data_IF_318876061222
#
_entry.id   IF_318876061222
#
_cell.length_a   1.000
_cell.length_b   1.000
_cell.length_c   1.000
_cell.angle_alpha   90.00
_cell.angle_beta   90.00
_cell.angle_gamma   90.00
#
_symmetry.space_group_name_H-M   'P 1'
#
loop_
_entity.id
_entity.type
_entity.pdbx_description
1 polymer ?
#
# COMPACT_ATOMS: atom_id res chain seq x y z
N UNK A 1 -8.97 -15.93 -8.44
CA UNK A 1 -9.79 -14.51 -7.82
C UNK A 1 -9.23 -14.43 -6.12
N UNK A 2 -8.13 -14.89 -5.51
CA UNK A 2 -7.63 -14.07 -4.26
C UNK A 2 -6.89 -13.03 -4.87
N UNK A 3 -6.41 -12.97 -6.05
CA UNK A 3 -5.30 -11.99 -6.51
C UNK A 3 -6.05 -10.35 -6.95
N UNK A 4 -7.06 -11.16 -7.33
CA UNK A 4 -8.10 -9.99 -7.73
C UNK A 4 -8.92 -8.83 -6.56
N UNK A 5 -9.42 -9.83 -5.65
CA UNK A 5 -9.64 -9.29 -4.43
C UNK A 5 -8.23 -8.45 -3.34
N UNK A 6 -7.65 -8.88 -3.77
CA UNK A 6 -6.15 -7.91 -3.02
C UNK A 6 -6.01 -6.94 -3.65
N UNK A 7 -6.18 -6.76 -5.32
CA UNK A 7 -6.17 -5.18 -5.59
C UNK A 7 -7.11 -4.49 -5.23
N UNK A 8 -8.34 -4.80 -5.78
CA UNK A 8 -9.49 -4.74 -5.59
C UNK A 8 -10.32 -3.84 -4.07
N UNK A 9 -9.30 -5.17 -3.24
CA UNK A 9 -9.45 -4.07 -1.73
C UNK A 9 -8.43 -3.22 -1.71
N UNK A 10 -7.38 -3.11 -2.39
CA UNK A 10 -6.25 -2.34 -2.03
C UNK A 10 -6.86 -0.56 -2.64
N UNK A 11 -7.25 -0.83 -4.20
CA UNK A 11 -8.42 0.26 -4.53
C UNK A 11 -9.11 0.91 -3.76
N UNK A 12 -9.74 0.13 -3.06
CA UNK A 12 -11.50 0.47 -2.71
C UNK A 12 -10.78 1.20 -0.99
N UNK A 13 -9.86 0.60 -0.45
CA UNK A 13 -9.08 1.02 0.78
C UNK A 13 -8.27 2.57 0.83
N UNK A 14 -7.84 2.35 -0.47
CA UNK A 14 -7.20 3.90 -1.09
C UNK A 14 -7.79 4.85 -1.32
N UNK A 15 -9.10 4.44 -1.65
CA UNK A 15 -9.69 5.80 -2.44
C UNK A 15 -11.02 6.27 -1.35
N UNK A 16 -10.24 5.92 0.03
CA UNK A 16 -11.64 5.86 1.12
C UNK A 16 -11.03 7.29 1.22
N UNK A 17 -11.91 7.92 1.98
CA UNK A 17 -12.37 9.16 2.66
C UNK A 17 -10.86 9.22 3.80
N UNK A 18 -10.61 8.12 4.55
CA UNK A 18 -9.41 8.01 5.42
C UNK A 18 -8.48 7.72 5.23
N UNK A 19 -8.48 6.95 4.00
CA UNK A 19 -7.10 7.21 3.57
C UNK A 19 -6.75 8.36 2.34
N UNK A 20 -7.33 9.23 1.92
CA UNK A 20 -7.04 10.91 1.76
C UNK A 20 -6.89 11.58 2.61
N UNK A 21 -7.36 11.45 4.00
CA UNK A 21 -6.77 12.31 5.21
C UNK A 21 -5.52 11.87 5.28
N UNK A 22 -4.95 10.18 5.75
CA UNK A 22 -4.07 9.65 5.88
C UNK A 22 -3.08 10.36 4.80
N UNK A 23 -3.22 10.78 3.62
CA UNK A 23 -2.31 11.07 2.13
C UNK A 23 -2.28 12.53 2.77
N UNK A 24 -3.00 13.51 2.86
CA UNK A 24 -2.79 14.80 3.37
C UNK A 24 -1.96 14.66 4.06
N UNK A 25 -2.01 14.19 5.19
CA UNK A 25 -1.04 14.37 7.00
C UNK A 25 0.41 14.05 5.79
N UNK A 26 0.36 12.87 5.43
CA UNK A 26 1.85 12.06 4.77
C UNK A 26 2.46 13.27 3.77
N UNK A 27 1.62 13.78 3.05
CA UNK A 27 1.94 14.79 2.00
C UNK A 27 2.55 16.64 2.83
N UNK A 28 2.10 16.41 4.09
CA UNK A 28 2.43 17.70 4.56
C UNK A 28 3.80 17.18 5.48
N UNK A 29 4.25 16.33 5.10
CA UNK A 29 5.93 15.73 6.05
C UNK A 29 7.25 16.22 5.22
N UNK A 30 6.59 16.00 3.94
CA UNK A 30 8.20 16.47 3.70
C UNK A 30 8.57 18.02 3.38
N UNK A 31 10.16 18.40 3.61
CA UNK A 31 10.25 19.83 3.50
C UNK A 31 10.85 20.20 2.07
N UNK A 32 11.95 19.32 1.17
CA UNK A 32 12.09 19.23 0.12
C UNK A 32 11.91 18.63 -0.79
N UNK A 33 12.53 18.58 -2.37
CA UNK A 33 12.15 17.59 -2.97
C UNK A 33 12.97 16.25 -3.07
N UNK A 34 14.00 16.18 -2.69
CA UNK A 34 14.69 14.67 -2.75
C UNK A 34 14.21 13.93 -1.39
N UNK A 35 13.23 14.87 -0.04
CA UNK A 35 13.05 14.16 0.76
C UNK A 35 11.76 13.94 0.32
N UNK A 36 10.70 14.54 -0.22
CA UNK A 36 9.67 13.76 -0.96
C UNK A 36 9.77 12.66 -2.17
N UNK A 37 10.58 12.34 -2.51
CA UNK A 37 10.73 11.09 -3.02
C UNK A 37 10.93 10.24 -2.41
N UNK A 38 12.10 10.38 -1.12
CA UNK A 38 12.30 9.27 -0.31
C UNK A 38 11.00 8.90 0.59
N UNK A 39 10.59 10.15 0.87
CA UNK A 39 9.20 9.81 1.76
C UNK A 39 8.31 8.82 0.86
N UNK A 40 7.97 9.05 -0.56
CA UNK A 40 6.91 8.49 -1.11
C UNK A 40 8.13 6.47 -1.27
N UNK A 41 8.82 6.78 -1.41
CA UNK A 41 9.34 5.35 -1.08
C UNK A 41 9.31 4.46 -0.12
N UNK A 42 9.17 5.50 1.15
CA UNK A 42 9.00 4.67 2.39
C UNK A 42 7.66 4.16 2.92
N UNK A 43 6.46 5.04 1.90
CA UNK A 43 5.21 5.12 2.31
C UNK A 43 4.81 3.80 1.70
N UNK A 44 5.48 3.87 0.24
CA UNK A 44 4.84 2.58 -0.25
C UNK A 44 5.50 1.21 -0.39
N UNK A 45 6.90 0.96 0.06
CA UNK A 45 7.20 0.40 0.48
C UNK A 45 6.30 -0.46 1.76
N UNK A 46 5.71 0.32 2.92
CA UNK A 46 5.54 0.06 4.27
C UNK A 46 3.67 -0.27 4.41
N UNK A 47 3.28 0.46 2.86
CA UNK A 47 1.92 0.11 2.17
C UNK A 47 2.15 -1.39 1.80
N UNK A 48 2.95 -1.75 0.99
CA UNK A 48 3.20 -2.93 0.16
C UNK A 48 3.17 -4.08 1.24
N UNK A 49 3.96 -3.71 2.42
CA UNK A 49 4.45 -5.04 3.10
C UNK A 49 3.11 -5.56 3.58
N UNK A 50 2.09 -4.27 4.27
CA UNK A 50 0.50 -4.72 4.26
C UNK A 50 -0.28 -5.21 3.16
N UNK A 51 -0.20 -5.42 1.96
CA UNK A 51 -0.91 -5.38 0.49
C UNK A 51 -0.34 -4.34 -0.41
N UNK A 52 0.37 -4.86 -1.47
CA UNK A 52 1.18 -4.82 -2.36
C UNK A 52 -0.24 -4.01 -3.26
N UNK A 53 -1.27 -4.31 -3.58
CA UNK A 53 -2.40 -3.72 -4.49
C UNK A 53 -2.77 -2.28 -3.84
N UNK A 54 -2.88 -2.05 -2.66
CA UNK A 54 -2.76 -0.83 -1.33
C UNK A 54 -2.06 0.06 -1.76
N UNK A 55 -0.62 -0.41 -2.51
CA UNK A 55 0.92 -0.07 -2.61
C UNK A 55 0.78 0.93 -3.49
N UNK A 56 0.21 0.23 -4.55
CA UNK A 56 0.39 1.20 -5.77
C UNK A 56 -0.50 1.95 -6.24
N UNK A 57 -1.65 2.09 -5.57
CA UNK A 57 -2.81 3.20 -5.96
C UNK A 57 -2.20 4.01 -4.87
N UNK A 58 -1.98 3.81 -3.50
CA UNK A 58 -1.70 5.04 -2.24
C UNK A 58 -0.57 5.52 -2.45
N UNK A 59 0.35 5.03 -2.95
CA UNK A 59 1.79 5.44 -3.45
C UNK A 59 1.12 6.58 -4.30
N UNK A 60 0.60 6.30 -5.70
CA UNK A 60 0.41 7.59 -6.71
C UNK A 60 -0.43 8.37 -6.40
N UNK A 61 -1.18 8.16 -5.13
CA UNK A 61 -2.12 9.28 -4.71
C UNK A 61 -1.35 10.07 -4.13
N UNK A 62 -0.40 9.52 -3.11
CA UNK A 62 0.58 10.46 -2.08
C UNK A 62 1.40 11.08 -3.46
N UNK A 63 2.03 10.86 -4.11
CA UNK A 63 2.54 11.51 -5.63
C UNK A 63 1.72 12.78 -5.64
N UNK A 64 0.59 12.54 -6.31
CA UNK A 64 -0.49 13.70 -6.72
C UNK A 64 -0.88 14.52 -5.81
N UNK A 65 -0.51 13.98 -4.57
CA UNK A 65 -0.81 15.12 -3.37
C UNK A 65 0.34 16.09 -3.29
N UNK A 66 1.79 15.19 -3.18
CA UNK A 66 2.92 16.20 -3.35
C UNK A 66 2.91 16.97 -4.19
N UNK A 67 2.63 16.82 -5.55
CA UNK A 67 2.53 17.61 -6.41
C UNK A 67 1.84 19.08 -6.17
N UNK A 68 0.85 18.86 -5.93
CA UNK A 68 0.03 19.99 -5.46
C UNK A 68 0.63 20.82 -4.46
N UNK A 69 1.82 20.61 -3.95
CA UNK A 69 2.37 21.50 -2.85
C UNK A 69 3.35 22.46 -3.83
N UNK A 70 3.40 23.87 -4.13
CA UNK A 70 3.97 24.94 -4.44
C UNK A 70 5.01 25.09 -3.95
N UNK A 71 4.97 25.29 -2.23
CA UNK A 71 6.44 25.10 -1.62
C UNK A 71 7.70 23.78 -2.21
N UNK A 72 7.24 22.92 -2.67
CA UNK A 72 8.08 21.92 -2.84
C UNK A 72 8.58 21.54 -4.13
N UNK A 73 9.53 22.07 -4.56
CA UNK A 73 10.59 21.58 -5.43
C UNK A 73 10.86 19.97 -5.72
N UNK A 74 9.86 18.96 -5.85
CA UNK A 74 9.63 17.97 -6.18
C UNK A 74 9.86 17.46 -7.74
N UNK A 75 10.70 16.71 -8.01
CA UNK A 75 10.85 15.87 -9.34
C UNK A 75 9.58 14.97 -9.51
N UNK A 76 8.24 15.16 -10.40
CA UNK A 76 7.24 14.03 -10.41
C UNK A 76 7.77 12.89 -11.02
N UNK A 77 8.43 13.13 -11.81
CA UNK A 77 8.65 11.48 -12.74
C UNK A 77 9.36 10.75 -11.19
N UNK A 78 10.69 10.87 -10.44
CA UNK A 78 11.16 10.36 -9.65
C UNK A 78 9.98 10.06 -8.48
N UNK A 79 9.32 10.78 -8.01
CA UNK A 79 8.79 10.64 -7.03
C UNK A 79 7.44 9.61 -7.37
N UNK A 80 7.63 9.23 -8.97
CA UNK A 80 6.52 8.50 -9.24
C UNK A 80 6.79 7.17 -9.51
N UNK A 81 8.24 6.76 -9.61
CA UNK A 81 9.24 5.94 -9.81
C UNK A 81 9.66 5.33 -8.62
N UNK A 82 9.47 6.29 -7.36
CA UNK A 82 9.75 5.91 -5.87
C UNK A 82 8.25 5.16 -5.32
N UNK A 83 6.67 5.56 -6.10
CA UNK A 83 5.83 5.03 -5.35
C UNK A 83 6.15 3.70 -5.79
N UNK A 84 6.88 3.01 -7.23
CA UNK A 84 6.84 1.38 -7.38
C UNK A 84 7.80 0.65 -6.46
N UNK A 85 8.75 1.37 -6.20
CA UNK A 85 9.21 0.41 -5.56
C UNK A 85 8.61 -0.42 -4.12
N UNK A 86 7.43 -0.11 -3.26
CA UNK A 86 6.92 -1.14 -2.70
C UNK A 86 6.17 -2.13 -3.17
N UNK A 87 6.22 -2.54 -4.57
CA UNK A 87 6.23 -3.39 -5.89
C UNK A 87 7.53 -3.73 -6.18
N UNK A 88 8.67 -2.80 -6.21
CA UNK A 88 9.48 -3.27 -6.77
C UNK A 88 10.96 -3.93 -5.58
N UNK A 89 10.32 -3.83 -4.55
CA UNK A 89 11.57 -4.08 -3.41
C UNK A 89 10.98 -4.33 -2.45
N UNK A 90 10.19 -4.86 -1.53
CA UNK A 90 9.83 -5.39 -0.49
C UNK A 90 8.47 -6.32 -0.52
N UNK A 91 7.55 -6.08 -1.76
CA UNK A 91 6.35 -7.09 -1.37
C UNK A 91 6.20 -8.56 -1.46
N UNK A 92 7.50 -9.26 -1.52
CA UNK A 92 7.10 -10.68 -1.18
C UNK A 92 7.66 -10.75 -0.50
N UNK A 93 8.43 -9.85 0.70
CA UNK A 93 8.57 -10.02 2.11
C UNK A 93 7.46 -9.47 3.21
N UNK A 94 6.19 -9.37 2.14
CA UNK A 94 5.01 -8.50 3.56
C UNK A 94 4.00 -9.89 3.76
N UNK A 95 2.93 -9.62 4.57
CA UNK A 95 2.30 -10.37 5.01
C UNK A 95 1.53 -11.08 3.69
N UNK A 96 0.89 -10.08 2.41
CA UNK A 96 0.39 -9.86 0.93
C UNK A 96 1.29 -11.33 0.26
N UNK A 97 1.95 -11.51 0.40
CA UNK A 97 3.40 -12.40 -0.32
C UNK A 97 2.58 -13.39 -0.95
N UNK A 98 1.98 -13.48 -2.20
CA UNK A 98 1.45 -14.96 -2.95
C UNK A 98 1.79 -15.78 -2.71
N UNK A 99 3.45 -16.12 -2.74
CA UNK A 99 4.51 -17.45 -2.31
C UNK A 99 4.13 -18.13 -0.79
N UNK A 100 4.25 -17.33 -0.02
CA UNK A 100 4.42 -17.48 1.17
C UNK A 100 2.81 -17.78 1.95
N UNK A 101 1.33 -17.15 1.17
CA UNK A 101 -0.12 -17.15 1.52
C UNK A 101 -0.35 -18.52 1.08
N UNK A 102 0.62 -19.05 -0.04
CA UNK A 102 0.10 -20.38 -0.82
C UNK A 102 0.62 -21.59 0.24
N UNK A 103 1.96 -21.50 0.27
CA UNK A 103 2.34 -22.57 1.41
C UNK A 103 2.03 -22.14 2.92
N UNK A 104 1.58 -21.44 3.20
CA UNK A 104 0.99 -21.43 4.41
C UNK A 104 -0.02 -22.28 4.66
N UNK A 105 -0.51 -22.21 3.83
CA UNK A 105 -2.41 -22.90 3.87
C UNK A 105 -2.67 -24.24 2.65
N UNK A 106 -2.70 -25.58 4.07
CA UNK A 106 -3.21 -26.43 2.92
C UNK A 106 -4.11 -26.97 2.18
N UNK A 107 -5.59 -26.09 2.60
CA UNK A 107 -6.25 -25.81 1.39
C UNK A 107 -6.16 -25.57 -0.05
N UNK A 108 -4.88 -24.67 0.36
CA UNK A 108 -4.57 -23.87 -1.50
C UNK A 108 -3.63 -24.30 -2.18
N UNK A 109 -2.61 -25.65 -1.71
CA UNK A 109 -1.99 -26.51 -2.09
C UNK A 109 -2.41 -27.49 -2.94
N UNK A 110 -1.85 -28.23 -3.85
CA UNK A 110 -2.23 -29.13 -4.58
C UNK A 110 -1.86 -30.24 -3.82
N UNK A 111 -2.01 -31.91 -3.88
CA UNK A 111 -2.29 -32.45 -3.11
C UNK A 111 -0.79 -33.43 -3.15
N UNK A 112 -0.45 -33.13 -4.71
CA UNK A 112 1.17 -34.04 -5.02
C UNK A 112 2.20 -32.60 -4.40
N UNK A 113 2.12 -31.15 -4.14
CA UNK A 113 2.83 -30.14 -3.59
C UNK A 113 3.22 -30.55 -2.48
N UNK A 114 1.66 -30.69 -1.77
CA UNK A 114 1.35 -30.46 0.03
C UNK A 114 2.57 -32.20 0.33
N UNK A 115 2.03 -32.93 -0.58
CA UNK A 115 3.02 -34.34 0.10
C UNK A 115 4.09 -34.04 -0.11
N UNK A 116 5.00 -33.48 -0.80
CA UNK A 116 6.38 -33.27 -1.42
C UNK A 116 6.55 -32.33 -0.02
N UNK A 117 6.63 -30.65 0.61
CA UNK A 117 6.77 -29.73 0.84
C UNK A 117 6.21 -29.98 1.92
N UNK A 118 5.02 -30.05 2.65
CA UNK A 118 4.03 -29.45 3.49
C UNK A 118 3.67 -28.56 3.43
N UNK A 119 3.17 -28.12 4.81
CA UNK A 119 2.67 -26.56 5.01
C UNK A 119 3.90 -25.72 5.62
N UNK A 120 4.78 -25.43 5.09
CA UNK A 120 5.33 -23.69 5.64
C UNK A 120 5.22 -22.51 6.16
N UNK A 121 4.77 -22.20 7.43
CA UNK A 121 4.20 -21.09 8.34
C UNK A 121 4.58 -20.04 8.05
N UNK A 122 4.36 -18.69 8.06
CA UNK A 122 5.44 -17.59 8.01
C UNK A 122 5.84 -17.39 9.04
N UNK A 123 6.01 -18.25 10.30
CA UNK A 123 7.26 -18.29 11.21
C UNK A 123 8.96 -18.78 10.68
N UNK A 124 8.86 -19.51 9.20
CA UNK A 124 9.78 -20.31 9.24
C UNK A 124 9.80 -19.62 7.16
N UNK A 125 9.01 -18.64 7.05
CA UNK A 125 9.54 -17.82 6.08
C UNK A 125 9.71 -16.56 6.28
N UNK A 126 8.53 -15.24 6.25
CA UNK A 126 8.42 -13.95 6.48
C UNK A 126 8.99 -13.61 7.69
N UNK A 127 8.89 -14.53 8.72
CA UNK A 127 9.05 -13.74 10.00
C UNK A 127 9.84 -14.12 10.54
N UNK A 128 11.24 -14.61 9.85
CA UNK A 128 12.89 -15.49 9.47
C UNK A 128 13.36 -13.87 9.82
N UNK A 129 14.43 -14.10 11.04
CA UNK A 129 15.00 -12.92 11.32
C UNK A 129 15.80 -12.67 9.37
N UNK A 130 16.09 -13.70 9.06
CA UNK A 130 16.75 -13.40 7.43
C UNK A 130 16.16 -12.82 6.65
N UNK A 131 14.99 -12.73 6.64
CA UNK A 131 13.63 -12.22 6.36
C UNK A 131 13.54 -10.80 6.77
N UNK A 132 13.76 -10.58 7.99
CA UNK A 132 13.66 -9.43 8.51
C UNK A 132 15.08 -8.47 8.10
N UNK A 133 16.51 -9.04 8.65
CA UNK A 133 17.02 -8.35 7.85
C UNK A 133 17.60 -8.10 6.32
N UNK A 134 16.82 -8.87 5.66
CA UNK A 134 17.27 -8.76 4.24
C UNK A 134 15.86 -7.40 3.78
N UNK A 135 14.76 -7.64 4.85
CA UNK A 135 13.82 -6.52 4.17
C UNK A 135 14.36 -5.38 5.10
N UNK A 136 14.72 -5.07 5.97
CA UNK A 136 15.62 -3.80 6.14
C UNK A 136 16.70 -3.23 5.45
N UNK A 137 17.80 -4.36 5.08
CA UNK A 137 18.30 -3.76 3.96
C UNK A 137 18.29 -3.23 2.47
N UNK A 138 17.03 -3.99 1.95
CA UNK A 138 16.36 -3.87 1.01
C UNK A 138 15.49 -2.38 1.06
N UNK A 139 14.82 -2.01 2.52
CA UNK A 139 14.40 -0.68 2.32
C UNK A 139 15.43 0.28 2.71
N UNK A 140 16.70 0.17 2.97
CA UNK A 140 17.66 1.12 3.76
C UNK A 140 18.01 1.40 1.96
N UNK A 141 18.59 0.92 1.33
CA UNK A 141 19.19 0.95 -0.36
C UNK A 141 17.90 1.37 -1.15
N UNK A 142 17.35 0.67 -1.27
CA UNK A 142 15.96 1.42 -1.89
C UNK A 142 15.87 3.21 -1.43
N UNK A 143 15.62 3.40 -0.11
CA UNK A 143 15.88 4.86 0.31
C UNK A 143 16.68 5.51 -0.03
N UNK A 144 18.41 5.20 -0.10
CA UNK A 144 19.41 5.38 -0.43
C UNK A 144 19.32 6.09 -1.98
N UNK A 145 19.05 5.09 -2.31
CA UNK A 145 18.74 5.18 -4.00
C UNK A 145 17.89 6.28 -4.27
N UNK A 146 16.71 6.59 -3.82
CA UNK A 146 15.56 7.02 -4.00
C UNK A 146 15.59 8.48 -3.74
N UNK A 147 16.68 8.71 -2.73
CA UNK A 147 16.82 10.28 -1.87
C UNK A 147 18.08 10.67 -2.90
N UNK A 148 19.17 9.39 -3.12
CA UNK A 148 20.44 10.31 -4.39
C UNK A 148 20.33 10.60 -5.36
N UNK A 149 19.14 9.80 -5.88
CA UNK A 149 19.24 9.76 -6.94
C UNK A 149 18.05 10.86 -7.86
N UNK A 150 17.12 11.27 -6.43
CA UNK A 150 16.09 12.25 -6.73
C UNK A 150 16.70 13.94 -7.36
N UNK A 151 16.38 14.24 -8.31
CA UNK A 151 16.88 15.32 -9.27
C UNK A 151 16.62 16.68 -7.96
N UNK A 152 17.85 16.84 -7.75
CA UNK A 152 17.71 18.69 -6.84
C UNK A 152 17.08 19.77 -7.35
N UNK A 153 16.69 20.93 -7.07
CA UNK A 153 16.07 22.17 -6.71
C UNK A 153 16.03 22.33 -8.57
N UNK A 154 17.84 22.41 -8.92
CA UNK A 154 17.40 22.76 -10.14
C UNK A 154 17.22 22.28 -11.68
N UNK A 155 17.32 20.74 -11.49
CA UNK A 155 16.37 19.87 -12.37
C UNK A 155 15.50 19.48 -11.98
N UNK A 156 14.76 19.37 -10.86
CA UNK A 156 13.69 18.98 -10.80
C UNK A 156 12.17 19.74 -11.74
N UNK A 157 11.58 18.26 -12.81
CA UNK A 157 10.86 18.78 -13.31
C UNK A 157 9.22 18.05 -12.22
N UNK A 158 8.72 19.39 -12.33
CA UNK A 158 7.26 19.19 -11.61
C UNK A 158 6.33 18.74 -12.55
N UNK A 159 4.63 18.72 -11.90
CA UNK A 159 3.93 17.90 -12.36
C UNK A 159 3.35 18.95 -13.74
N UNK A 160 3.50 19.74 -13.71
CA UNK A 160 3.22 21.14 -15.26
C UNK A 160 4.00 20.93 -15.85
N UNK A 161 5.40 20.77 -15.39
CA UNK A 161 6.73 20.86 -16.43
C UNK A 161 6.46 19.64 -17.48
N UNK A 162 5.44 18.57 -17.09
CA UNK A 162 5.28 17.28 -17.07
C UNK A 162 3.96 17.37 -18.31
N UNK A 163 3.38 18.02 -18.58
CA UNK A 163 2.19 18.55 -18.58
C UNK A 163 1.34 17.83 -17.89
N UNK A 164 0.77 17.24 -16.56
CA UNK A 164 0.08 16.44 -15.85
C UNK A 164 -0.63 17.55 -15.08
N UNK A 165 -1.75 18.06 -14.94
CA UNK A 165 -2.47 18.61 -14.22
C UNK A 165 -2.97 17.67 -12.74
N UNK A 166 -2.13 18.21 -11.56
CA UNK A 166 -2.17 17.26 -10.21
C UNK A 166 -3.31 18.24 -9.43
N UNK A 167 -4.48 18.54 -10.26
CA UNK A 167 -5.77 19.35 -9.79
C UNK A 167 -6.83 17.88 -9.02
N UNK A 168 -7.31 17.47 -8.25
CA UNK A 168 -7.49 16.10 -8.03
C UNK A 168 -9.30 16.94 -8.38
N UNK A 169 -9.92 16.72 -9.31
CA UNK A 169 -11.54 16.98 -9.84
C UNK A 169 -11.92 15.58 -8.82
N UNK A 170 -12.83 16.26 -7.60
CA UNK A 170 -13.34 15.02 -7.16
C UNK A 170 -14.77 14.83 -7.78
N UNK A 171 -14.93 13.71 -8.66
CA UNK A 171 -15.97 13.68 -8.69
C UNK A 171 -17.77 13.94 -7.82
N UNK A 172 -18.42 15.13 -8.39
CA UNK A 172 -19.10 14.99 -7.52
C UNK A 172 -20.29 14.02 -7.41
N UNK A 173 -20.67 13.16 -6.45
CA UNK A 173 -21.67 11.97 -5.94
C UNK A 173 -22.99 12.25 -7.39
N UNK A 174 -23.29 11.64 -8.42
CA UNK A 174 -24.44 12.16 -9.08
C UNK A 174 -25.71 11.94 -7.82
N UNK A 175 -27.14 12.77 -7.87
CA UNK A 175 -28.31 12.53 -7.14
C UNK A 175 -28.87 11.52 -7.79
N UNK A 176 -29.53 10.45 -6.91
CA UNK A 176 -29.97 9.32 -7.88
C UNK A 176 -31.10 9.77 -8.64
N UNK A 177 -31.91 9.49 -9.64
CA UNK A 177 -32.61 10.14 -10.59
C UNK A 177 -33.18 8.56 -10.41
N UNK A 178 -33.80 8.16 -10.31
CA UNK A 178 -34.17 6.53 -10.60
C UNK A 178 -34.22 5.75 -9.13
N UNK A 179 -35.70 4.83 -8.90
CA UNK A 179 -35.75 3.85 -7.81
C UNK A 179 -34.54 2.83 -7.75
N UNK A 180 -33.91 2.35 -8.66
CA UNK A 180 -33.13 1.29 -8.78
C UNK A 180 -31.61 2.17 -8.23
N UNK A 181 -31.34 3.03 -8.55
CA UNK A 181 -30.05 4.12 -7.95
C UNK A 181 -30.17 4.59 -6.43
N UNK A 182 -31.22 4.19 -5.66
CA UNK A 182 -31.50 4.62 -4.33
C UNK A 182 -30.65 3.72 -3.46
N UNK A 183 -30.37 2.13 -4.08
CA UNK A 183 -29.32 1.11 -3.42
C UNK A 183 -27.98 1.45 -3.36
N UNK A 184 -27.45 1.93 -4.61
CA UNK A 184 -26.57 1.86 -5.31
C UNK A 184 -25.75 3.33 -4.48
N UNK A 185 -27.07 4.30 -4.31
CA UNK A 185 -26.28 5.81 -3.60
C UNK A 185 -26.54 5.64 -2.51
N UNK A 186 -27.32 4.75 -1.70
CA UNK A 186 -27.71 4.69 0.10
C UNK A 186 -26.34 4.46 0.36
N UNK A 187 -26.22 4.21 2.13
CA UNK A 187 -24.90 3.82 2.77
C UNK A 187 -25.11 2.94 3.24
N UNK A 188 -26.69 2.45 2.88
CA UNK A 188 -27.49 1.29 4.14
C UNK A 188 -26.34 0.05 3.63
N UNK A 189 -26.37 -0.66 2.56
CA UNK A 189 -25.73 -1.93 1.65
C UNK A 189 -23.92 -1.59 2.30
N UNK A 190 -23.34 -0.78 2.40
CA UNK A 190 -22.05 -0.25 2.75
C UNK A 190 -21.73 -0.49 4.03
N UNK A 191 -23.18 -0.33 5.19
CA UNK A 191 -23.03 -0.41 6.65
C UNK A 191 -23.51 -1.70 6.79
N UNK A 192 -24.47 -2.50 5.95
CA UNK A 192 -24.56 -4.06 6.46
C UNK A 192 -23.26 -4.50 6.05
N UNK A 193 -22.98 -4.28 5.23
CA UNK A 193 -21.22 -5.01 4.91
C UNK A 193 -20.43 -5.07 5.82
N UNK A 194 -20.22 -3.81 6.10
CA UNK A 194 -19.51 -3.22 7.69
C UNK A 194 -19.76 -3.73 8.58
N UNK A 195 -21.10 -3.71 9.00
CA UNK A 195 -21.33 -5.11 10.28
C UNK A 195 -21.05 -6.73 10.08
N UNK A 196 -21.84 -7.02 9.17
CA UNK A 196 -21.41 -8.45 8.42
C UNK A 196 -19.78 -8.69 8.78
N UNK A 197 -18.55 -7.49 8.23
CA UNK A 197 -17.53 -7.72 8.37
C UNK A 197 -16.72 -7.43 9.67
N UNK A 198 -17.56 -6.88 10.53
CA UNK A 198 -17.42 -6.18 11.79
C UNK A 198 -16.33 -7.38 12.78
N UNK A 199 -17.39 -8.55 12.75
CA UNK A 199 -16.97 -9.74 13.49
C UNK A 199 -15.63 -10.28 13.02
N UNK A 200 -15.44 -10.37 11.20
CA UNK A 200 -14.22 -10.50 10.68
C UNK A 200 -12.86 -10.30 11.06
N UNK A 201 -13.56 -8.74 10.21
CA UNK A 201 -12.21 -8.16 10.72
C UNK A 201 -11.54 -8.11 12.38
N UNK A 202 -13.04 -7.33 12.86
CA UNK A 202 -12.48 -7.00 14.55
C UNK A 202 -11.47 -8.58 15.00
N UNK A 203 -11.87 -9.61 14.79
CA UNK A 203 -11.25 -11.17 15.16
C UNK A 203 -10.19 -11.29 14.08
N UNK A 204 -10.43 -10.76 13.20
CA UNK A 204 -8.60 -10.77 12.50
C UNK A 204 -7.70 -9.58 13.13
N UNK A 205 -8.36 -8.51 13.72
CA UNK A 205 -6.97 -7.20 14.26
C UNK A 205 -7.08 -7.41 15.52
N UNK A 206 -8.08 -8.50 16.23
CA UNK A 206 -7.68 -8.32 17.75
C UNK A 206 -6.76 -9.73 17.54
N UNK A 207 -6.52 -10.94 16.29
CA UNK A 207 -5.38 -11.84 16.31
C UNK A 207 -4.05 -10.92 16.13
N UNK A 208 -3.98 -10.11 14.67
CA UNK A 208 -3.33 -9.38 14.48
C UNK A 208 -2.31 -8.29 15.91
N UNK A 209 -3.32 -8.24 16.44
CA UNK A 209 -2.79 -7.02 17.77
C UNK A 209 -2.24 -7.82 18.78
N UNK A 210 -2.77 -9.09 19.19
CA UNK A 210 -2.28 -10.21 20.38
C UNK A 210 -0.86 -10.94 19.61
N UNK A 211 -1.02 -11.21 18.32
CA UNK A 211 0.32 -12.18 18.00
C UNK A 211 1.33 -11.39 17.05
N UNK A 212 1.40 -9.97 16.66
CA UNK A 212 2.51 -9.22 16.74
C UNK A 212 3.30 -9.39 17.49
N UNK A 213 3.41 -8.52 19.03
CA UNK A 213 3.69 -8.19 20.16
C UNK A 213 4.63 -9.98 20.60
N UNK A 214 3.90 -11.01 20.52
CA UNK A 214 4.40 -12.00 20.37
C UNK A 214 5.10 -12.50 19.73
N UNK A 215 5.03 -12.49 18.42
CA UNK A 215 5.85 -12.88 17.59
C UNK A 215 7.18 -11.90 17.53
N UNK A 216 7.12 -10.85 17.80
CA UNK A 216 8.51 -9.72 17.73
C UNK A 216 9.31 -10.05 19.02
N UNK A 217 8.63 -10.71 20.11
CA UNK A 217 8.92 -10.61 21.49
C UNK A 217 9.68 -12.64 21.35
N UNK A 218 9.38 -13.64 20.60
CA UNK A 218 10.04 -14.70 20.49
C UNK A 218 11.05 -14.89 19.50
N UNK A 219 11.03 -13.49 18.85
CA UNK A 219 12.28 -13.96 17.47
C UNK A 219 13.40 -13.09 18.41
#
# INVERSE_FOLDING_TARGET
MQMAFVVIGGYVVASSKPASRLIDICAAVPRNGRSAVAWVAIISMVASLLNWGLSLVFGGLLVKALARRTDLKMDYRAAGAAAYLGLGAVWTLGLSSPAAQLQANPASLPPSILAITGVIPFTETIFLWQSGLMLLVLMVVSLIVAYATAPGKGSAKEAAACGIDSTVVVPETPKPQRSSEWLEYSPFLIIVLVVLARDLIGFTFVQLLVHIPVVLLLL
#
